data_IF_840448732120
#
_entry.id   IF_840448732120
#
_cell.length_a   1.000
_cell.length_b   1.000
_cell.length_c   1.000
_cell.angle_alpha   90.00
_cell.angle_beta   90.00
_cell.angle_gamma   90.00
#
_symmetry.space_group_name_H-M   'P 1'
#
loop_
_entity.id
_entity.type
_entity.pdbx_description
1 polymer ?
#
# COMPACT_ATOMS: atom_id res chain seq x y z
N UNK A 1 9.64 -8.03 21.13
CA UNK A 1 8.55 -7.94 20.37
C UNK A 1 8.81 -9.81 19.66
N UNK A 2 7.76 -10.06 18.69
CA UNK A 2 7.78 -11.33 17.99
C UNK A 2 8.90 -11.65 17.34
N UNK A 3 9.30 -10.90 16.51
CA UNK A 3 10.35 -11.26 15.48
C UNK A 3 11.97 -11.45 16.46
N UNK A 4 12.04 -10.67 17.66
CA UNK A 4 13.05 -12.12 18.71
C UNK A 4 12.43 -12.68 19.08
N UNK A 5 11.05 -13.09 19.54
CA UNK A 5 10.52 -14.42 20.20
C UNK A 5 10.93 -15.54 19.36
N UNK A 6 10.42 -15.37 17.69
CA UNK A 6 10.77 -16.53 16.94
C UNK A 6 12.08 -16.61 16.81
N UNK A 7 13.28 -15.69 16.50
CA UNK A 7 14.67 -16.38 16.38
C UNK A 7 15.39 -16.90 17.42
N UNK A 8 14.75 -16.48 18.50
CA UNK A 8 14.94 -16.88 19.92
C UNK A 8 14.73 -18.02 20.38
N UNK A 9 13.02 -18.18 19.85
CA UNK A 9 13.12 -19.81 20.14
C UNK A 9 13.51 -20.96 18.97
N UNK A 10 14.28 -20.70 17.84
CA UNK A 10 15.03 -21.81 17.33
C UNK A 10 16.32 -22.31 17.82
N UNK A 11 16.55 -21.78 19.25
CA UNK A 11 17.61 -22.31 19.76
C UNK A 11 19.19 -21.83 19.23
N UNK A 12 18.82 -21.51 17.74
CA UNK A 12 20.30 -21.19 17.50
C UNK A 12 21.23 -19.72 17.88
N UNK A 13 20.35 -18.73 18.30
CA UNK A 13 20.63 -17.54 18.62
C UNK A 13 20.24 -17.28 20.35
N UNK A 14 21.76 -17.00 21.14
CA UNK A 14 21.00 -16.63 22.27
C UNK A 14 20.66 -15.04 22.40
N UNK A 15 21.27 -14.10 21.81
CA UNK A 15 20.47 -12.62 21.80
C UNK A 15 20.45 -12.09 20.35
N UNK A 16 19.09 -11.26 20.48
CA UNK A 16 18.50 -10.80 19.24
C UNK A 16 18.26 -9.23 19.28
N UNK A 17 18.83 -8.51 18.55
CA UNK A 17 18.92 -7.09 18.60
C UNK A 17 18.19 -6.52 17.51
N UNK A 18 16.90 -6.05 17.73
CA UNK A 18 15.94 -5.61 16.25
C UNK A 18 16.09 -3.61 16.36
N UNK A 19 16.44 -3.20 15.26
CA UNK A 19 16.41 -1.69 15.05
C UNK A 19 14.93 -1.52 13.53
N UNK A 20 14.16 -0.86 13.97
CA UNK A 20 12.99 -0.96 12.76
C UNK A 20 12.74 0.29 12.31
N UNK A 21 12.87 1.01 11.49
CA UNK A 21 12.35 2.37 10.93
C UNK A 21 11.23 1.82 10.14
N UNK A 22 9.73 2.56 10.93
CA UNK A 22 8.78 2.35 10.80
C UNK A 22 7.87 3.65 10.09
N UNK A 23 7.87 4.58 8.74
CA UNK A 23 7.62 5.92 8.67
C UNK A 23 5.73 5.44 8.66
N UNK A 24 4.82 6.03 9.39
CA UNK A 24 3.94 6.52 8.90
C UNK A 24 3.02 7.56 8.09
N UNK A 25 2.40 7.36 7.12
CA UNK A 25 1.79 8.91 6.88
C UNK A 25 0.67 8.93 7.27
N UNK A 26 0.24 10.12 7.70
CA UNK A 26 -0.41 11.25 8.30
C UNK A 26 -1.31 12.02 7.42
N UNK A 27 -0.86 12.11 5.94
CA UNK A 27 -2.07 12.38 5.40
C UNK A 27 -3.37 12.24 5.64
N UNK A 28 -4.19 13.02 5.56
CA UNK A 28 -5.77 12.86 5.38
C UNK A 28 -6.04 13.16 3.88
N UNK A 29 -6.93 12.50 3.31
CA UNK A 29 -7.08 12.22 1.41
C UNK A 29 -8.35 11.87 2.32
N UNK A 30 -9.30 12.71 1.29
CA UNK A 30 -10.84 12.56 0.98
C UNK A 30 -11.15 12.53 -0.31
N UNK A 31 -11.98 11.81 -1.02
CA UNK A 31 -11.91 10.98 -2.23
C UNK A 31 -13.37 10.77 -2.62
N UNK A 32 -14.17 11.86 -3.34
CA UNK A 32 -15.43 11.88 -3.85
C UNK A 32 -15.73 11.41 -4.99
N UNK A 33 -15.90 10.23 -5.49
CA UNK A 33 -15.78 9.85 -6.59
C UNK A 33 -17.55 9.62 -7.50
N UNK A 34 -18.13 10.62 -8.17
CA UNK A 34 -19.55 10.27 -8.87
C UNK A 34 -19.24 9.64 -10.25
N UNK A 35 -19.94 8.39 -10.21
CA UNK A 35 -20.80 7.74 -11.22
C UNK A 35 -21.96 7.70 -12.05
N UNK A 36 -21.97 8.19 -13.18
CA UNK A 36 -23.19 8.07 -13.81
C UNK A 36 -23.23 6.41 -14.71
N UNK A 37 -24.45 5.91 -14.23
CA UNK A 37 -24.24 4.37 -15.04
C UNK A 37 -25.85 4.22 -15.47
N UNK A 38 -26.16 3.47 -16.76
CA UNK A 38 -27.81 2.88 -16.84
C UNK A 38 -27.99 1.66 -15.98
N UNK A 39 -28.82 1.71 -15.89
CA UNK A 39 -29.58 0.23 -15.43
C UNK A 39 -29.09 -0.89 -16.18
N UNK A 40 -28.46 -1.90 -15.55
CA UNK A 40 -28.55 -3.43 -16.12
C UNK A 40 -29.35 -3.90 -17.30
N UNK A 41 -29.00 -4.05 -18.48
CA UNK A 41 -29.56 -3.98 -19.88
C UNK A 41 -30.68 -3.06 -20.23
N UNK A 42 -30.09 -1.86 -20.46
CA UNK A 42 -30.61 -0.79 -20.77
C UNK A 42 -29.37 -0.69 -21.84
N UNK A 43 -29.73 0.12 -22.67
CA UNK A 43 -28.81 1.87 -23.44
C UNK A 43 -28.90 2.50 -23.11
N UNK A 44 -30.00 3.73 -22.46
CA UNK A 44 -30.30 4.42 -22.22
C UNK A 44 -30.80 4.57 -20.71
N UNK A 45 -30.95 5.36 -20.08
CA UNK A 45 -31.21 5.51 -18.40
C UNK A 45 -33.12 5.70 -19.02
N UNK A 46 -33.58 5.70 -17.74
CA UNK A 46 -35.25 5.99 -17.50
C UNK A 46 -35.58 7.04 -18.06
N UNK A 47 -36.61 7.27 -19.36
CA UNK A 47 -36.92 8.36 -19.58
C UNK A 47 -37.67 9.24 -18.71
N UNK A 48 -37.26 10.23 -17.88
CA UNK A 48 -38.12 11.18 -17.11
C UNK A 48 -39.32 12.52 -17.78
N UNK A 49 -38.64 13.27 -19.23
CA UNK A 49 -39.48 13.81 -20.20
C UNK A 49 -39.03 13.08 -21.59
N UNK A 50 -40.33 13.62 -22.02
CA UNK A 50 -40.41 13.41 -23.61
C UNK A 50 -41.43 14.66 -24.08
N UNK A 51 -40.58 15.16 -24.49
CA UNK A 51 -41.09 16.68 -25.27
C UNK A 51 -40.63 16.60 -26.88
N UNK A 52 -42.27 16.58 -27.63
CA UNK A 52 -41.98 16.52 -29.08
C UNK A 52 -42.83 17.86 -29.68
N UNK A 53 -42.43 18.90 -30.00
CA UNK A 53 -42.51 20.09 -30.75
C UNK A 53 -42.73 19.58 -32.03
N UNK A 54 -44.07 19.56 -32.92
CA UNK A 54 -44.23 19.77 -34.62
C UNK A 54 -45.10 20.99 -34.36
N UNK A 55 -44.34 21.75 -35.96
CA UNK A 55 -44.69 23.17 -36.06
C UNK A 55 -44.98 22.58 -37.76
N UNK A 56 -45.79 22.43 -38.22
CA UNK A 56 -46.55 22.92 -39.32
C UNK A 56 -47.06 23.92 -39.86
N UNK A 57 -45.97 24.99 -40.68
CA UNK A 57 -46.31 26.07 -41.26
C UNK A 57 -46.60 25.71 -42.88
N UNK A 58 -47.83 26.35 -43.42
CA UNK A 58 -48.26 25.97 -44.66
C UNK A 58 -48.31 27.66 -45.02
N UNK A 59 -47.39 27.72 -46.18
CA UNK A 59 -47.22 29.22 -46.54
C UNK A 59 -48.47 29.55 -48.36
N UNK A 60 -49.63 29.59 -47.83
CA UNK A 60 -50.09 30.08 -49.54
C UNK A 60 -49.62 31.00 -49.98
N UNK A 61 -50.08 31.59 -51.35
CA UNK A 61 -50.27 32.70 -51.77
C UNK A 61 -50.55 33.44 -51.49
N UNK A 62 -50.25 34.74 -50.15
CA UNK A 62 -50.89 36.01 -49.84
C UNK A 62 -51.64 36.36 -51.37
N UNK A 63 -52.95 36.18 -50.64
CA UNK A 63 -53.86 37.37 -51.92
C UNK A 63 -53.32 39.10 -51.34
N UNK A 64 -53.14 39.44 -52.54
CA UNK A 64 -53.17 40.60 -52.26
C UNK A 64 -53.88 41.48 -51.81
N UNK A 65 -54.46 42.59 -50.99
CA UNK A 65 -55.37 42.90 -50.66
C UNK A 65 -55.99 43.90 -51.54
N UNK A 66 -57.31 43.67 -52.18
CA UNK A 66 -58.39 44.02 -53.63
C UNK A 66 -58.27 45.61 -53.32
N UNK A 67 -57.15 45.99 -53.74
CA UNK A 67 -57.61 47.50 -54.39
C UNK A 67 -59.03 47.22 -55.45
N UNK A 68 -60.07 48.26 -55.03
CA UNK A 68 -61.39 48.62 -56.01
C UNK A 68 -60.61 48.20 -57.86
N UNK A 69 -60.88 47.63 -58.39
CA UNK A 69 -60.93 47.67 -59.54
C UNK A 69 -62.37 47.63 -60.13
N UNK A 70 -63.13 48.77 -60.15
CA UNK A 70 -63.69 48.92 -61.31
C UNK A 70 -63.37 49.04 -62.80
N UNK A 71 -63.94 47.80 -63.51
CA UNK A 71 -63.45 48.36 -64.43
C UNK A 71 -63.87 46.65 -65.29
N UNK A 72 -65.28 46.55 -66.72
CA UNK A 72 -65.31 45.52 -67.20
C UNK A 72 -63.94 44.55 -67.94
N UNK A 73 -64.14 43.84 -68.00
CA UNK A 73 -63.73 42.12 -68.39
C UNK A 73 -62.10 42.25 -67.74
N UNK A 74 -61.58 41.68 -66.23
CA UNK A 74 -60.54 41.12 -66.23
C UNK A 74 -60.56 39.35 -65.75
N UNK A 75 -59.88 38.87 -67.07
CA UNK A 75 -60.05 37.16 -66.56
C UNK A 75 -58.60 36.98 -65.60
N UNK A 76 -58.80 36.90 -64.08
CA UNK A 76 -58.04 36.47 -63.48
C UNK A 76 -57.73 35.23 -64.10
N UNK A 77 -56.30 34.78 -63.90
CA UNK A 77 -55.81 34.08 -64.24
C UNK A 77 -55.57 33.52 -62.72
N UNK A 78 -56.07 32.59 -62.11
CA UNK A 78 -54.81 32.06 -60.67
C UNK A 78 -54.00 31.12 -61.04
N UNK A 79 -52.82 31.83 -60.87
CA UNK A 79 -51.83 31.06 -61.05
C UNK A 79 -51.40 30.08 -59.93
N UNK A 80 -51.69 29.17 -60.36
CA UNK A 80 -51.18 28.14 -59.15
C UNK A 80 -50.10 28.75 -58.49
N UNK A 81 -50.07 28.86 -57.32
CA UNK A 81 -48.84 29.24 -56.65
C UNK A 81 -48.57 28.06 -55.63
N UNK A 82 -47.54 27.36 -55.73
CA UNK A 82 -46.79 25.89 -55.13
C UNK A 82 -47.02 26.84 -53.82
N UNK A 83 -47.83 25.35 -53.05
CA UNK A 83 -47.49 25.70 -51.50
C UNK A 83 -46.70 25.28 -51.10
N UNK A 84 -45.83 26.11 -50.23
CA UNK A 84 -44.61 25.66 -49.56
C UNK A 84 -45.23 25.11 -48.26
N UNK A 85 -45.40 23.32 -47.62
CA UNK A 85 -45.37 22.81 -46.05
C UNK A 85 -43.93 22.96 -46.15
N UNK A 86 -43.81 23.69 -44.78
CA UNK A 86 -42.76 23.29 -43.84
C UNK A 86 -42.97 22.38 -42.29
N UNK A 87 -42.47 21.61 -42.73
CA UNK A 87 -42.85 20.76 -41.24
C UNK A 87 -41.11 20.58 -40.27
N UNK A 88 -41.30 21.70 -39.13
CA UNK A 88 -40.18 21.42 -38.30
C UNK A 88 -40.66 20.61 -36.90
N UNK A 89 -40.15 19.64 -36.99
CA UNK A 89 -39.66 18.40 -35.83
C UNK A 89 -38.76 18.44 -34.98
N UNK A 90 -39.12 19.07 -33.55
CA UNK A 90 -37.74 19.66 -32.62
C UNK A 90 -38.35 18.52 -31.44
N UNK A 91 -37.43 17.04 -31.23
CA UNK A 91 -37.70 16.71 -30.56
C UNK A 91 -36.14 16.64 -29.30
N UNK A 92 -37.29 16.69 -27.67
CA UNK A 92 -35.98 16.81 -26.53
C UNK A 92 -36.58 15.32 -25.47
N UNK A 93 -35.17 14.76 -24.98
CA UNK A 93 -35.59 13.60 -24.29
C UNK A 93 -34.64 13.94 -23.25
N UNK A 94 -35.39 13.84 -22.00
CA UNK A 94 -34.34 13.86 -20.48
C UNK A 94 -34.27 12.05 -20.05
N UNK A 95 -32.97 11.94 -19.52
CA UNK A 95 -33.12 10.93 -18.91
C UNK A 95 -32.40 10.81 -17.81
N UNK A 96 -32.87 9.58 -16.67
CA UNK A 96 -32.54 9.84 -15.23
C UNK A 96 -31.78 8.60 -15.24
N UNK A 97 -30.48 8.54 -14.68
CA UNK A 97 -29.23 8.27 -15.12
C UNK A 97 -29.22 7.43 -13.21
N UNK A 98 -28.53 6.65 -13.15
CA UNK A 98 -27.96 5.86 -11.57
C UNK A 98 -27.05 6.77 -11.24
N UNK A 99 -26.83 7.25 -10.38
CA UNK A 99 -25.78 7.89 -9.38
C UNK A 99 -25.11 7.18 -8.41
N UNK A 100 -24.13 7.01 -8.63
CA UNK A 100 -23.10 6.62 -7.29
C UNK A 100 -22.39 7.14 -7.02
N UNK A 101 -22.31 7.41 -5.63
CA UNK A 101 -21.00 8.10 -5.07
C UNK A 101 -20.56 7.02 -4.00
N UNK A 102 -19.25 7.45 -4.33
CA UNK A 102 -18.45 6.65 -3.85
C UNK A 102 -16.94 7.24 -2.46
N UNK A 103 -17.34 8.06 -1.43
CA UNK A 103 -16.81 8.79 -0.75
C UNK A 103 -15.51 7.44 -0.04
N UNK A 104 -14.77 7.93 -0.37
CA UNK A 104 -13.40 6.95 0.30
C UNK A 104 -12.42 8.69 1.29
N UNK A 105 -12.28 7.68 2.71
CA UNK A 105 -11.80 8.52 3.51
C UNK A 105 -10.52 7.69 3.80
N UNK A 106 -9.13 8.05 3.82
CA UNK A 106 -7.74 7.46 3.76
C UNK A 106 -7.96 8.11 5.46
N UNK A 107 -7.57 6.92 6.53
CA UNK A 107 -7.42 6.93 7.98
C UNK A 107 -5.70 7.80 7.90
N UNK A 108 -5.78 8.66 8.95
CA UNK A 108 -4.37 9.05 9.58
C UNK A 108 -3.24 7.67 9.96
N UNK A 109 -2.32 7.61 10.04
CA UNK A 109 -1.23 6.81 10.44
C UNK A 109 -0.74 5.38 10.14
N UNK A 110 -1.22 5.45 8.50
CA UNK A 110 -0.60 4.06 8.14
C UNK A 110 0.49 3.88 8.05
N UNK A 111 0.86 2.57 7.84
CA UNK A 111 1.99 2.22 7.91
C UNK A 111 2.59 1.47 6.46
N UNK A 112 3.61 2.75 6.10
CA UNK A 112 4.17 2.61 4.71
C UNK A 112 5.13 1.51 4.84
N UNK A 113 4.81 0.64 4.37
CA UNK A 113 5.60 -0.95 4.50
C UNK A 113 6.85 -0.62 3.42
N UNK A 114 6.42 -0.06 2.11
CA UNK A 114 7.29 0.17 0.75
C UNK A 114 8.26 1.01 1.17
N UNK A 115 8.46 1.92 2.82
CA UNK A 115 9.79 2.54 2.92
C UNK A 115 10.31 1.88 3.99
N UNK A 116 9.49 1.21 4.68
CA UNK A 116 9.71 0.37 6.18
C UNK A 116 11.05 -0.51 5.66
N UNK A 117 12.14 -0.16 7.04
CA UNK A 117 13.34 -1.16 6.49
C UNK A 117 13.82 -1.40 8.31
N UNK A 118 14.55 -2.67 8.66
CA UNK A 118 14.66 -3.54 9.57
C UNK A 118 15.89 -4.20 9.72
N UNK A 119 16.95 -3.46 10.59
CA UNK A 119 18.10 -4.26 10.75
C UNK A 119 18.12 -5.07 12.10
N UNK A 120 18.67 -6.62 11.97
CA UNK A 120 18.82 -7.45 12.67
C UNK A 120 19.71 -7.52 13.26
N UNK A 121 20.39 -7.46 15.01
CA UNK A 121 21.82 -8.17 14.83
C UNK A 121 21.55 -9.78 15.66
N UNK A 122 21.87 -10.38 15.46
CA UNK A 122 22.33 -11.92 15.51
C UNK A 122 23.64 -11.98 16.22
N UNK A 123 23.24 -13.19 18.13
CA UNK A 123 24.15 -13.04 18.54
C UNK A 123 24.11 -14.44 19.12
N UNK A 124 25.73 -15.14 18.78
CA UNK A 124 25.71 -16.55 19.30
C UNK A 124 26.99 -16.47 20.26
N UNK A 125 27.12 -17.31 21.41
CA UNK A 125 28.41 -17.18 22.30
C UNK A 125 29.04 -18.39 22.17
N UNK A 126 30.18 -18.82 21.87
CA UNK A 126 31.14 -20.03 22.49
C UNK A 126 31.44 -19.64 23.84
N UNK A 127 30.93 -20.94 24.55
CA UNK A 127 31.43 -20.77 25.87
C UNK A 127 32.82 -21.63 26.26
N UNK A 128 33.76 -20.67 26.65
CA UNK A 128 35.01 -21.11 27.23
C UNK A 128 34.92 -20.99 29.10
N UNK A 129 34.71 -22.29 29.42
CA UNK A 129 34.63 -22.72 30.68
C UNK A 129 36.33 -23.25 31.19
N UNK A 130 36.63 -22.51 32.38
CA UNK A 130 38.30 -22.75 32.87
C UNK A 130 38.57 -24.23 33.18
N UNK A 131 37.18 -24.70 34.02
CA UNK A 131 37.60 -25.97 34.38
C UNK A 131 37.23 -26.99 33.25
N UNK A 132 36.67 -26.61 32.14
CA UNK A 132 36.89 -27.55 31.46
C UNK A 132 38.51 -27.84 30.38
N UNK A 133 38.52 -26.34 30.27
CA UNK A 133 40.18 -26.00 29.28
C UNK A 133 40.99 -26.32 30.11
N UNK A 134 40.92 -26.20 31.99
CA UNK A 134 41.93 -27.11 32.48
C UNK A 134 41.88 -28.66 32.27
N UNK A 135 40.79 -28.89 32.11
CA UNK A 135 40.87 -30.66 32.34
C UNK A 135 41.07 -30.97 30.98
N UNK A 136 40.79 -30.44 29.92
CA UNK A 136 41.34 -30.95 28.53
C UNK A 136 42.82 -30.47 28.00
N UNK A 137 43.40 -29.44 28.88
CA UNK A 137 44.91 -29.11 28.80
C UNK A 137 45.01 -28.05 28.11
N UNK A 138 44.07 -27.34 27.77
CA UNK A 138 44.33 -26.08 26.72
C UNK A 138 44.81 -25.10 27.35
N UNK A 139 44.65 -24.94 28.91
CA UNK A 139 45.45 -23.87 29.64
C UNK A 139 46.88 -24.59 30.35
N UNK A 140 47.38 -25.76 29.57
CA UNK A 140 48.58 -26.15 30.25
C UNK A 140 49.49 -25.04 29.65
N UNK A 141 50.29 -24.57 30.69
CA UNK A 141 51.52 -23.47 30.68
C UNK A 141 50.87 -22.06 29.96
N UNK A 142 49.90 -21.89 30.02
CA UNK A 142 48.93 -20.76 29.95
C UNK A 142 47.97 -20.64 31.28
N UNK A 143 47.20 -19.15 31.70
CA UNK A 143 46.69 -18.93 32.43
C UNK A 143 45.28 -19.03 31.62
N UNK A 144 43.90 -18.60 32.35
CA UNK A 144 42.86 -18.12 32.15
C UNK A 144 42.47 -17.29 31.65
N UNK A 145 42.96 -16.02 32.85
CA UNK A 145 43.14 -14.60 32.05
C UNK A 145 43.81 -14.40 30.89
N UNK A 146 44.77 -15.07 30.43
CA UNK A 146 46.21 -14.89 29.48
C UNK A 146 45.43 -15.38 28.34
N UNK A 147 44.69 -16.58 28.49
CA UNK A 147 44.24 -17.55 27.18
C UNK A 147 42.56 -16.56 26.60
N UNK A 148 42.00 -15.69 27.58
CA UNK A 148 40.56 -14.65 27.68
C UNK A 148 41.20 -13.55 26.97
N UNK A 149 42.09 -13.18 27.44
CA UNK A 149 42.76 -11.61 26.23
C UNK A 149 43.33 -12.00 25.17
N UNK A 150 43.93 -13.41 25.06
CA UNK A 150 44.19 -13.46 23.57
C UNK A 150 43.13 -13.84 22.53
N UNK A 151 41.89 -14.35 23.40
CA UNK A 151 40.65 -14.59 22.44
C UNK A 151 39.75 -13.24 22.35
N UNK A 152 39.62 -12.50 23.34
CA UNK A 152 39.11 -11.48 23.25
C UNK A 152 39.71 -10.32 22.04
N UNK A 153 40.90 -10.31 22.20
CA UNK A 153 42.12 -9.82 20.92
C UNK A 153 41.42 -10.39 19.65
N UNK A 154 40.78 -11.41 19.48
CA UNK A 154 39.94 -11.69 18.17
C UNK A 154 38.84 -10.79 17.80
N UNK A 155 37.91 -10.13 18.66
CA UNK A 155 37.23 -9.84 18.93
C UNK A 155 35.74 -10.60 18.18
N UNK A 156 34.43 -10.40 17.94
CA UNK A 156 33.27 -11.11 17.32
C UNK A 156 33.48 -11.45 16.01
N UNK A 157 33.52 -12.64 15.56
CA UNK A 157 33.53 -13.10 14.73
C UNK A 157 32.09 -13.21 13.66
N UNK A 158 32.76 -12.63 12.61
CA UNK A 158 30.65 -12.29 12.06
C UNK A 158 30.47 -13.40 11.21
N UNK A 159 29.12 -14.08 11.44
CA UNK A 159 28.79 -15.31 10.83
C UNK A 159 28.25 -15.23 9.87
N UNK A 160 28.05 -16.08 8.65
CA UNK A 160 26.90 -16.27 7.76
C UNK A 160 25.28 -16.64 8.15
N UNK A 161 24.89 -15.89 7.78
CA UNK A 161 23.30 -15.61 7.68
C UNK A 161 22.36 -16.52 6.89
N UNK A 162 21.69 -17.73 7.43
CA UNK A 162 21.04 -18.46 6.26
C UNK A 162 20.01 -17.50 5.39
N UNK A 163 19.79 -17.94 4.16
CA UNK A 163 18.57 -17.12 3.73
C UNK A 163 17.39 -17.40 4.18
N UNK A 164 17.32 -18.11 4.56
CA UNK A 164 15.46 -18.49 5.12
C UNK A 164 15.52 -17.61 6.77
N UNK A 165 16.56 -17.22 7.05
CA UNK A 165 16.24 -16.28 8.64
C UNK A 165 15.58 -15.01 7.94
N UNK A 166 16.15 -14.33 6.15
CA UNK A 166 15.40 -13.16 5.88
C UNK A 166 14.55 -13.45 5.68
N UNK A 167 13.61 -14.76 5.42
CA UNK A 167 12.68 -15.11 4.44
C UNK A 167 11.53 -14.65 5.60
N UNK A 168 12.17 -15.90 6.95
CA UNK A 168 11.14 -15.90 7.84
C UNK A 168 10.63 -14.44 8.33
N UNK A 169 11.35 -13.68 8.39
CA UNK A 169 11.60 -12.30 9.04
C UNK A 169 10.51 -11.41 8.37
N UNK A 170 10.67 -11.35 6.97
CA UNK A 170 9.79 -10.83 6.09
C UNK A 170 8.68 -11.06 6.00
N UNK A 171 8.40 -12.46 6.23
CA UNK A 171 7.20 -12.86 6.23
C UNK A 171 6.49 -12.59 7.58
N UNK A 172 7.60 -12.24 8.80
CA UNK A 172 6.74 -12.02 10.23
C UNK A 172 6.77 -10.41 9.93
N UNK A 173 7.06 -9.96 9.28
CA UNK A 173 7.14 -8.69 9.41
C UNK A 173 5.91 -7.59 7.73
N UNK A 174 5.88 -8.66 7.32
CA UNK A 174 5.61 -7.93 5.80
C UNK A 174 6.55 -6.58 5.57
N UNK A 175 7.51 -6.56 5.46
CA UNK A 175 8.83 -5.33 5.30
C UNK A 175 9.57 -6.80 4.31
N UNK A 176 9.46 -5.89 2.81
CA UNK A 176 10.72 -6.66 1.71
C UNK A 176 11.89 -6.69 1.83
N UNK A 177 12.30 -8.39 1.42
CA UNK A 177 13.48 -8.83 2.04
C UNK A 177 14.75 -8.28 1.76
N UNK A 178 14.74 -7.06 0.82
CA UNK A 178 15.30 -6.14 0.27
C UNK A 178 15.97 -5.08 0.87
N UNK A 179 15.13 -4.89 1.93
CA UNK A 179 14.94 -3.91 3.02
C UNK A 179 15.29 -4.31 4.24
N UNK A 180 15.80 -5.49 4.85
CA UNK A 180 15.90 -6.31 5.58
C UNK A 180 17.59 -6.71 5.71
N UNK A 181 18.16 -5.73 6.91
CA UNK A 181 19.69 -6.53 6.98
C UNK A 181 19.86 -7.14 8.45
N UNK A 182 20.88 -8.31 8.44
CA UNK A 182 20.52 -9.12 9.01
C UNK A 182 22.08 -9.62 9.18
N UNK A 183 22.45 -9.40 10.28
CA UNK A 183 23.88 -9.67 11.03
C UNK A 183 24.11 -10.41 11.82
N UNK A 184 24.53 -11.74 11.80
CA UNK A 184 25.14 -12.65 12.97
C UNK A 184 26.73 -12.51 13.54
N UNK A 185 26.64 -12.29 14.47
CA UNK A 185 28.22 -12.25 15.36
C UNK A 185 28.66 -13.88 16.00
N UNK A 186 29.39 -14.19 16.29
CA UNK A 186 29.45 -15.15 17.11
C UNK A 186 30.91 -14.60 18.20
N UNK A 187 30.52 -14.60 19.58
CA UNK A 187 31.39 -14.08 20.71
C UNK A 187 31.91 -14.55 21.58
N UNK A 188 32.86 -14.70 22.07
CA UNK A 188 33.05 -15.36 22.98
C UNK A 188 32.30 -15.39 24.73
N UNK A 189 31.94 -15.76 25.27
CA UNK A 189 31.67 -16.41 26.86
C UNK A 189 32.47 -16.76 27.66
N UNK A 190 32.98 -16.50 28.55
CA UNK A 190 34.31 -17.08 29.76
C UNK A 190 33.10 -17.06 30.87
N UNK A 191 33.40 -18.63 31.60
CA UNK A 191 32.94 -19.11 32.83
C UNK A 191 34.12 -19.36 33.41
N UNK A 192 34.13 -18.56 34.89
CA UNK A 192 35.50 -18.98 35.27
C UNK A 192 35.20 -20.12 36.09
N UNK A 193 35.77 -20.61 36.84
CA UNK A 193 35.63 -22.11 38.18
C UNK A 193 35.19 -20.89 39.40
N UNK A 194 34.63 -21.93 39.85
CA UNK A 194 33.99 -21.75 41.17
C UNK A 194 35.01 -21.20 42.19
N UNK A 195 35.38 -20.16 42.40
CA UNK A 195 36.30 -19.93 43.59
C UNK A 195 37.06 -18.38 43.32
N UNK A 196 36.90 -17.67 42.04
CA UNK A 196 37.61 -16.65 41.69
C UNK A 196 36.40 -15.32 42.08
N UNK A 197 35.19 -15.73 43.09
CA UNK A 197 34.29 -14.44 43.34
C UNK A 197 33.44 -14.17 43.05
N UNK A 198 33.33 -14.54 41.46
CA UNK A 198 32.35 -13.94 40.71
C UNK A 198 31.08 -14.99 40.37
N UNK A 199 30.08 -14.88 40.71
CA UNK A 199 29.01 -15.93 40.64
C UNK A 199 28.65 -16.38 39.12
N UNK A 200 27.85 -16.90 38.96
CA UNK A 200 26.97 -17.26 37.45
C UNK A 200 25.84 -16.59 36.82
N UNK A 201 25.27 -15.91 38.34
CA UNK A 201 24.64 -14.82 38.12
C UNK A 201 25.12 -13.17 37.51
N UNK A 202 26.25 -12.90 38.05
CA UNK A 202 26.80 -12.10 37.78
C UNK A 202 27.15 -11.51 36.19
N UNK A 203 26.91 -13.03 35.22
CA UNK A 203 27.09 -13.12 33.79
C UNK A 203 25.50 -13.50 33.54
N UNK A 204 24.53 -13.73 34.34
CA UNK A 204 23.48 -13.61 33.32
C UNK A 204 22.36 -12.53 32.87
N UNK A 205 22.66 -11.47 34.06
CA UNK A 205 22.91 -10.40 33.46
C UNK A 205 22.66 -9.69 32.79
N UNK A 206 24.30 -9.51 31.88
CA UNK A 206 24.87 -9.55 31.31
C UNK A 206 24.09 -10.07 29.88
N UNK A 207 23.23 -11.50 29.76
CA UNK A 207 22.70 -11.95 29.03
C UNK A 207 21.29 -11.55 28.56
N UNK A 208 20.59 -11.09 29.72
CA UNK A 208 19.66 -10.44 29.29
C UNK A 208 18.82 -9.09 29.52
N UNK A 209 20.21 -8.21 29.66
CA UNK A 209 20.00 -6.80 29.26
C UNK A 209 20.09 -6.51 27.79
#
# INVERSE_FOLDING_TARGET
GEIKNVLLGTGQYQSVEVGLNLPLNFDKSSTSRKEYDVADGRDEGYLRKDATFDEETTSGPAGVPGTDANGEDGNYMFQDGEQTQQTTSDSSREYNVNETITNTESGMGNILYDTASLGVTLRTYIKYDEDVLKNDGTLEGTTFEEYRAQIEGQGAQRQEVEADVIDVIAKATGIDAERISVIAYQEPLFIPSEGSGRTLSDYLDILLA
#
